data_IF_672093115886
#
_entry.id   IF_672093115886
#
_cell.length_a   1.000
_cell.length_b   1.000
_cell.length_c   1.000
_cell.angle_alpha   90.00
_cell.angle_beta   90.00
_cell.angle_gamma   90.00
#
_symmetry.space_group_name_H-M   'P 1'
#
loop_
_entity.id
_entity.type
_entity.pdbx_description
1 polymer ?
#
# COMPACT_ATOMS: atom_id res chain seq x y z
N UNK A 1 -0.65 18.20 -9.94
CA UNK A 1 -2.42 18.38 -8.73
C UNK A 1 -1.92 17.48 -8.54
N UNK A 2 -2.25 17.36 -6.95
CA UNK A 2 -2.05 16.26 -6.23
C UNK A 2 -2.91 14.99 -6.12
N UNK A 3 -2.05 13.87 -6.35
CA UNK A 3 -2.91 12.56 -7.13
C UNK A 3 -1.84 11.52 -5.57
N UNK A 4 -2.89 10.02 -5.83
CA UNK A 4 -2.05 8.48 -5.15
C UNK A 4 -0.28 8.79 -5.52
N UNK A 5 -0.12 8.77 -6.80
CA UNK A 5 0.73 8.80 -7.68
C UNK A 5 2.17 10.11 -6.81
N UNK A 6 1.65 10.54 -7.28
CA UNK A 6 2.34 12.28 -6.25
C UNK A 6 2.61 12.06 -5.34
N UNK A 7 1.43 11.67 -4.14
CA UNK A 7 1.83 11.84 -3.08
C UNK A 7 2.40 10.19 -2.73
N UNK A 8 2.48 9.15 -2.98
CA UNK A 8 2.90 7.96 -2.83
C UNK A 8 4.48 8.33 -2.76
N UNK A 9 4.95 9.49 -4.02
CA UNK A 9 6.79 9.41 -3.85
C UNK A 9 6.80 10.38 -2.67
N UNK A 10 6.58 10.89 -2.34
CA UNK A 10 6.60 11.71 -1.10
C UNK A 10 6.81 10.73 0.28
N UNK A 11 6.27 9.54 -0.12
CA UNK A 11 6.41 8.41 0.99
C UNK A 11 7.78 8.06 0.58
N UNK A 12 7.95 7.32 -0.42
CA UNK A 12 9.18 6.88 -1.06
C UNK A 12 10.26 7.43 -0.48
N UNK A 13 10.30 8.88 -0.60
CA UNK A 13 11.14 10.09 -0.52
C UNK A 13 10.97 9.85 0.96
N UNK A 14 10.39 9.82 1.72
CA UNK A 14 9.86 9.74 3.67
C UNK A 14 10.66 8.50 4.23
N UNK A 15 10.41 7.23 3.42
CA UNK A 15 11.54 6.18 3.91
C UNK A 15 13.04 6.46 3.93
N UNK A 16 13.42 6.75 2.68
CA UNK A 16 14.77 6.59 2.04
C UNK A 16 15.11 7.57 2.74
N UNK A 17 14.96 8.78 3.76
CA UNK A 17 15.16 9.74 4.72
C UNK A 17 16.27 9.07 5.46
N UNK A 18 17.30 9.65 6.27
CA UNK A 18 18.00 9.37 7.36
C UNK A 18 17.44 8.75 8.29
N UNK A 19 16.25 9.89 8.77
CA UNK A 19 15.44 9.87 10.09
C UNK A 19 14.06 9.19 10.43
N UNK A 20 14.52 7.88 8.62
CA UNK A 20 13.55 7.09 8.68
C UNK A 20 13.80 6.09 9.85
N UNK A 21 14.88 5.90 10.62
CA UNK A 21 15.36 4.43 11.29
C UNK A 21 14.35 3.63 11.64
N UNK A 22 13.79 4.22 12.49
CA UNK A 22 12.26 3.27 13.67
C UNK A 22 11.48 2.37 12.06
N UNK A 23 11.11 3.30 10.88
CA UNK A 23 10.69 2.00 9.93
C UNK A 23 11.40 1.09 9.29
N UNK A 24 12.82 1.56 8.87
CA UNK A 24 13.50 0.98 8.78
C UNK A 24 13.99 -0.53 9.40
N UNK A 25 14.52 0.06 10.55
CA UNK A 25 14.57 -1.01 11.42
C UNK A 25 13.24 -2.26 11.71
N UNK A 26 12.34 -1.99 11.57
CA UNK A 26 10.92 -2.65 11.68
C UNK A 26 10.70 -3.55 10.15
N UNK A 27 11.13 -2.96 8.96
CA UNK A 27 10.94 -3.88 7.76
C UNK A 27 11.92 -4.68 8.04
N UNK A 28 13.50 -4.55 8.19
CA UNK A 28 14.25 -5.47 8.29
C UNK A 28 14.12 -6.41 9.33
N UNK A 29 13.44 -6.37 10.83
CA UNK A 29 12.96 -7.15 11.68
C UNK A 29 12.05 -8.31 11.04
N UNK A 30 11.11 -7.95 10.00
CA UNK A 30 9.97 -8.81 9.41
C UNK A 30 10.73 -9.58 7.80
N UNK A 31 12.22 -9.24 7.64
CA UNK A 31 12.46 -9.62 6.21
C UNK A 31 12.62 -9.09 5.00
N UNK A 32 11.67 -7.27 5.21
CA UNK A 32 11.51 -7.03 4.02
C UNK A 32 12.51 -5.69 3.81
N UNK A 33 12.95 -5.37 2.40
CA UNK A 33 13.83 -4.19 2.06
C UNK A 33 13.14 -3.54 0.90
N UNK A 34 13.15 -2.01 1.22
CA UNK A 34 12.57 -0.99 0.86
C UNK A 34 12.60 -0.47 -0.67
N UNK A 35 14.14 -0.80 -0.82
CA UNK A 35 14.74 -0.72 -1.84
C UNK A 35 14.08 -1.80 -3.21
N UNK A 36 13.80 -3.17 -2.56
CA UNK A 36 13.50 -4.19 -3.50
C UNK A 36 11.90 -4.27 -4.39
N UNK A 37 10.95 -3.62 -2.57
CA UNK A 37 9.58 -3.93 -2.65
C UNK A 37 9.06 -1.93 -2.90
N UNK A 38 8.14 -1.43 -3.69
CA UNK A 38 8.39 0.24 -3.94
C UNK A 38 7.08 0.16 -2.34
N UNK A 39 7.91 0.05 -1.65
CA UNK A 39 7.40 0.54 0.19
C UNK A 39 8.13 1.98 0.18
N UNK A 40 6.72 2.76 1.13
CA UNK A 40 6.84 4.06 1.31
C UNK A 40 6.77 4.39 2.65
N UNK A 41 7.19 5.51 3.70
CA UNK A 41 6.73 5.66 5.12
C UNK A 41 5.82 7.14 5.11
N UNK A 42 4.82 6.87 5.60
CA UNK A 42 4.08 8.36 5.93
C UNK A 42 4.00 8.90 7.20
N UNK A 43 5.01 9.72 7.33
CA UNK A 43 4.97 10.31 8.68
C UNK A 43 4.10 11.07 9.35
N UNK A 44 2.75 10.95 8.38
CA UNK A 44 1.40 11.64 8.74
C UNK A 44 1.33 13.32 8.37
N UNK A 45 2.54 14.05 7.82
CA UNK A 45 3.25 15.71 7.69
C UNK A 45 2.79 15.63 6.04
N UNK A 46 2.97 15.24 5.27
CA UNK A 46 2.06 15.38 3.88
C UNK A 46 1.94 16.35 3.52
N UNK A 47 0.59 16.81 4.51
CA UNK A 47 -0.17 17.87 4.14
C UNK A 47 0.16 19.13 4.99
N UNK A 48 1.12 18.83 5.84
CA UNK A 48 1.71 20.15 6.40
C UNK A 48 2.20 21.60 5.64
N UNK A 49 2.04 22.22 5.86
CA UNK A 49 2.24 23.98 4.86
C UNK A 49 1.95 23.71 3.33
N UNK A 50 0.72 22.82 3.00
CA UNK A 50 0.20 22.53 1.59
C UNK A 50 -0.75 23.94 1.87
N UNK A 51 -1.06 24.34 0.18
CA UNK A 51 -2.51 25.12 0.47
C UNK A 51 -3.69 24.41 0.55
N UNK A 52 -4.53 24.94 0.70
CA UNK A 52 -6.32 24.84 0.73
C UNK A 52 -6.88 23.73 -0.14
N UNK A 53 -6.62 24.10 -1.48
CA UNK A 53 -6.54 23.84 -2.80
C UNK A 53 -6.31 21.75 -2.64
N UNK A 54 -4.56 22.17 -2.23
CA UNK A 54 -3.75 20.50 -2.09
C UNK A 54 -4.68 20.01 -0.68
N UNK A 55 -5.37 20.63 0.10
CA UNK A 55 -5.65 19.66 1.17
C UNK A 55 -6.93 19.30 0.89
N UNK A 56 -7.75 19.81 0.22
CA UNK A 56 -9.11 19.86 -0.19
C UNK A 56 -8.93 18.75 -1.58
N UNK A 57 -8.09 18.76 -1.93
CA UNK A 57 -7.33 17.10 -3.00
C UNK A 57 -7.19 16.12 -2.15
N UNK A 58 -6.28 15.96 -1.08
CA UNK A 58 -5.93 14.98 -0.33
C UNK A 58 -7.07 14.47 0.47
N UNK A 59 -8.36 15.66 0.59
CA UNK A 59 -9.78 15.23 1.57
C UNK A 59 -10.62 14.24 -0.05
N UNK A 60 -10.27 14.63 -0.87
CA UNK A 60 -11.30 13.92 -2.07
C UNK A 60 -10.67 12.58 -2.55
N UNK A 61 -9.16 12.61 -1.97
CA UNK A 61 -8.37 11.19 -1.98
C UNK A 61 -8.59 10.18 -1.22
N UNK A 62 -9.30 10.66 -0.01
CA UNK A 62 -9.92 9.82 1.35
C UNK A 62 -8.46 9.81 2.57
N UNK A 63 -7.27 10.59 1.57
CA UNK A 63 -6.26 10.49 2.59
C UNK A 63 -5.87 11.26 3.86
N UNK A 64 -6.69 12.63 4.18
CA UNK A 64 -6.58 12.87 5.40
C UNK A 64 -8.44 13.18 5.76
N UNK A 65 -9.11 13.45 7.01
CA UNK A 65 -10.10 13.70 7.18
C UNK A 65 -10.39 14.88 8.09
N UNK A 66 -11.04 15.70 7.99
CA UNK A 66 -11.32 17.01 8.99
C UNK A 66 -11.34 16.29 10.49
N UNK A 67 -10.52 16.61 11.31
CA UNK A 67 -11.02 16.10 12.91
C UNK A 67 -11.03 17.55 13.77
N UNK A 68 -11.92 17.36 14.73
CA UNK A 68 -12.46 17.97 16.12
C UNK A 68 -10.89 18.23 16.98
N UNK A 69 -10.12 17.87 16.44
CA UNK A 69 -9.04 18.04 17.26
C UNK A 69 -7.82 19.33 17.82
N UNK A 70 -7.57 19.54 18.93
CA UNK A 70 -7.22 20.83 18.80
C UNK A 70 -6.44 21.62 18.14
N UNK A 71 -6.37 22.79 17.30
CA UNK A 71 -5.30 23.24 16.92
C UNK A 71 -4.30 24.39 18.04
N UNK A 72 -3.13 24.88 17.42
CA UNK A 72 -2.46 25.94 18.20
C UNK A 72 -3.32 27.35 17.83
N UNK A 73 -3.91 27.01 16.82
CA UNK A 73 -4.76 28.69 16.29
C UNK A 73 -6.02 28.15 15.74
N UNK A 74 -6.97 29.06 16.05
CA UNK A 74 -7.94 28.79 15.45
C UNK A 74 -8.39 28.52 13.94
N UNK A 75 -7.89 29.51 13.24
CA UNK A 75 -7.35 29.53 11.58
C UNK A 75 -7.19 28.54 11.27
N UNK A 76 -6.84 27.08 11.51
CA UNK A 76 -6.42 26.06 11.19
C UNK A 76 -6.98 24.77 11.37
N UNK A 77 -7.36 24.01 10.41
CA UNK A 77 -8.17 22.73 10.04
C UNK A 77 -7.26 21.59 10.87
N UNK A 78 -7.38 20.95 11.98
CA UNK A 78 -7.32 19.69 12.00
C UNK A 78 -7.26 18.60 11.05
N UNK A 79 -6.63 17.46 10.89
CA UNK A 79 -6.66 16.55 10.19
C UNK A 79 -6.58 15.21 10.56
N UNK A 80 -7.12 14.53 10.44
CA UNK A 80 -6.86 12.62 10.66
C UNK A 80 -6.13 12.26 9.31
N UNK A 81 -4.88 11.83 9.72
CA UNK A 81 -4.35 11.01 9.03
C UNK A 81 -4.22 9.40 8.50
N UNK A 82 -4.99 8.86 6.90
CA UNK A 82 -4.73 7.45 6.58
C UNK A 82 -3.48 7.00 6.91
N UNK A 83 -3.54 5.74 7.55
CA UNK A 83 -2.17 5.26 7.80
C UNK A 83 -1.29 5.91 8.13
N UNK A 84 -1.17 7.15 9.18
CA UNK A 84 -0.22 7.59 10.15
C UNK A 84 0.84 6.93 10.85
N UNK A 85 1.98 7.39 10.17
CA UNK A 85 3.07 6.74 11.08
C UNK A 85 3.33 5.01 10.44
N UNK A 86 2.84 5.24 9.42
CA UNK A 86 3.18 3.71 8.88
C UNK A 86 4.02 3.26 7.79
N UNK A 87 3.94 2.07 7.40
CA UNK A 87 4.34 1.88 5.94
C UNK A 87 3.29 1.62 5.09
N UNK A 88 3.75 2.01 3.51
CA UNK A 88 2.71 2.41 2.99
C UNK A 88 2.79 1.47 1.79
N UNK A 89 2.29 0.47 1.25
CA UNK A 89 2.48 0.06 -0.18
C UNK A 89 1.16 0.33 -1.23
N UNK A 90 1.17 0.34 -2.35
CA UNK A 90 0.68 1.09 -3.24
C UNK A 90 -0.16 0.22 -4.10
N UNK A 91 -1.39 0.15 -3.99
CA UNK A 91 -1.86 -1.22 -5.12
C UNK A 91 -2.43 -0.63 -6.58
N UNK A 92 -2.45 -1.40 -7.42
CA UNK A 92 -2.70 -0.97 -8.49
C UNK A 92 -3.79 -1.07 -9.35
N UNK A 93 -4.18 -0.32 -10.16
CA UNK A 93 -5.12 -1.17 -11.29
C UNK A 93 -4.61 -1.76 -12.25
N UNK A 94 -5.65 -2.22 -13.28
CA UNK A 94 -4.57 -3.05 -14.74
C UNK A 94 -4.28 -1.99 -15.53
N UNK A 95 -4.10 -0.55 -15.65
CA UNK A 95 -3.00 0.47 -16.15
C UNK A 95 -2.41 0.57 -15.88
N UNK A 96 -1.48 -0.30 -14.34
CA UNK A 96 -0.39 0.38 -13.39
C UNK A 96 -0.66 1.44 -12.54
N UNK A 97 -1.93 2.04 -12.64
CA UNK A 97 -2.09 3.57 -11.56
C UNK A 97 -2.71 2.94 -10.27
N UNK A 98 -2.09 3.80 -9.44
CA UNK A 98 -2.03 3.30 -8.03
C UNK A 98 -3.70 4.02 -7.48
N UNK A 99 -4.67 3.05 -7.27
CA UNK A 99 -5.74 3.66 -7.15
C UNK A 99 -6.30 3.60 -5.03
N UNK A 100 -5.04 2.56 -4.77
CA UNK A 100 -5.40 2.55 -3.11
C UNK A 100 -4.10 2.45 -2.65
N UNK A 101 -3.99 2.48 -1.82
CA UNK A 101 -2.88 2.16 -0.04
C UNK A 101 -3.29 1.21 0.46
N UNK A 102 -2.18 0.10 0.94
CA UNK A 102 -2.25 -0.39 2.51
C UNK A 102 -1.45 -0.26 3.06
N UNK A 103 -1.40 0.34 4.19
CA UNK A 103 -0.71 1.13 5.35
C UNK A 103 -0.67 0.35 6.57
N UNK A 104 0.68 -0.48 6.96
CA UNK A 104 0.67 -1.19 8.11
C UNK A 104 1.57 0.03 9.15
N UNK A 105 0.71 0.13 10.35
CA UNK A 105 1.15 1.07 11.73
C UNK A 105 2.14 -0.15 12.47
N UNK A 106 3.05 0.12 12.06
CA UNK A 106 3.83 -0.53 13.05
C UNK A 106 4.54 0.00 14.40
N UNK A 107 3.94 0.89 14.84
CA UNK A 107 4.69 1.49 16.08
C UNK A 107 3.59 1.81 17.25
N UNK A 108 3.01 0.81 17.45
CA UNK A 108 1.47 0.47 18.12
C UNK A 108 1.99 -0.39 19.28
N UNK A 109 1.01 -0.81 19.88
CA UNK A 109 0.95 -2.23 20.94
C UNK A 109 1.09 -3.18 20.01
N UNK A 110 -0.12 -2.86 19.32
CA UNK A 110 -0.47 -4.55 18.45
C UNK A 110 -0.30 -3.88 16.85
N UNK A 111 0.20 -4.22 16.24
CA UNK A 111 0.51 -3.55 14.45
C UNK A 111 -1.05 -3.64 14.36
N UNK A 112 -1.14 -2.75 13.45
CA UNK A 112 -2.28 -2.67 12.62
C UNK A 112 -2.26 -2.26 10.89
N UNK A 113 -3.59 -2.79 10.56
CA UNK A 113 -3.29 -3.14 8.73
C UNK A 113 -4.57 -1.89 8.38
N UNK A 114 -4.24 -1.12 7.87
CA UNK A 114 -5.87 -0.73 7.20
C UNK A 114 -5.24 -0.41 5.67
N UNK A 115 -6.52 -0.29 4.91
CA UNK A 115 -5.92 -0.09 3.64
C UNK A 115 -7.34 1.12 3.23
N UNK A 116 -6.73 1.95 2.38
CA UNK A 116 -7.28 2.99 2.11
C UNK A 116 -9.22 3.00 1.18
N UNK A 117 -8.74 1.89 0.70
CA UNK A 117 -10.43 1.92 -0.07
C UNK A 117 -10.48 -0.18 -0.35
N UNK A 118 -11.10 -0.63 -1.36
CA UNK A 118 -11.29 -1.51 -1.85
C UNK A 118 -10.72 -2.36 -2.96
N UNK A 119 -10.52 -0.93 -3.46
CA UNK A 119 -9.50 -1.55 -5.21
C UNK A 119 -8.19 -1.20 -5.48
N UNK A 120 -7.73 -2.00 -6.35
CA UNK A 120 -6.58 -2.71 -6.79
C UNK A 120 -5.97 -3.88 -6.31
N UNK A 121 -4.64 -4.25 -6.75
CA UNK A 121 -4.02 -5.61 -6.34
C UNK A 121 -2.52 -4.86 -6.10
N UNK A 122 -1.84 -5.71 -5.39
CA UNK A 122 -0.70 -5.89 -4.89
C UNK A 122 -0.05 -7.06 -5.10
N UNK A 123 1.12 -6.92 -5.83
CA UNK A 123 2.18 -5.59 -6.37
C UNK A 123 1.49 -5.14 -7.77
N UNK A 124 0.81 -6.32 -8.40
CA UNK A 124 0.23 -5.45 -9.85
C UNK A 124 -0.74 -6.62 -10.52
N UNK A 125 -1.35 -6.30 -11.63
CA UNK A 125 -1.92 -7.34 -12.08
C UNK A 125 -1.02 -8.07 -12.81
N UNK A 126 -1.51 -9.34 -13.44
CA UNK A 126 -0.28 -10.49 -13.22
C UNK A 126 -0.30 -10.35 -14.86
N UNK A 127 0.56 -10.94 -15.29
CA UNK A 127 0.49 -10.99 -16.95
C UNK A 127 -0.55 -12.29 -17.81
N UNK A 128 -1.34 -12.04 -18.16
CA UNK A 128 -1.96 -12.74 -19.06
C UNK A 128 -1.67 -14.01 -19.27
N UNK A 129 -0.51 -13.90 -19.73
CA UNK A 129 0.29 -15.89 -19.78
C UNK A 129 0.63 -16.25 -18.72
N UNK A 130 0.41 -15.80 -17.86
CA UNK A 130 0.55 -15.99 -15.95
C UNK A 130 0.02 -17.70 -16.45
N UNK A 131 0.68 -18.78 -15.89
CA UNK A 131 0.58 -20.15 -15.73
C UNK A 131 0.48 -20.64 -14.49
N UNK A 132 0.62 -19.91 -12.86
CA UNK A 132 1.00 -20.34 -11.97
C UNK A 132 0.52 -19.19 -11.58
N UNK A 133 -0.58 -18.63 -10.22
CA UNK A 133 -1.07 -17.94 -9.62
C UNK A 133 -0.56 -18.52 -7.89
N UNK A 134 -0.21 -17.52 -7.59
CA UNK A 134 -0.09 -17.55 -6.39
C UNK A 134 -1.06 -16.78 -5.55
N UNK A 135 -1.94 -16.57 -4.17
CA UNK A 135 -3.04 -15.93 -3.63
C UNK A 135 -2.31 -15.73 -2.62
N UNK A 136 -1.84 -14.77 -1.79
CA UNK A 136 -1.11 -14.66 -0.35
C UNK A 136 -2.47 -13.89 0.00
N UNK A 137 -2.79 -14.13 1.40
CA UNK A 137 -4.04 -13.54 2.31
C UNK A 137 -3.52 -12.22 2.92
N UNK A 138 -2.37 -11.59 2.73
CA UNK A 138 -2.30 -10.56 3.52
C UNK A 138 -1.14 -9.71 2.19
N UNK A 139 -0.99 -8.26 1.79
CA UNK A 139 -0.32 -7.62 1.51
C UNK A 139 1.63 -8.03 1.70
N UNK A 140 1.44 -7.96 3.24
CA UNK A 140 2.85 -8.31 3.82
C UNK A 140 2.90 -10.13 3.26
N UNK A 141 2.59 -10.75 3.28
CA UNK A 141 2.78 -12.12 2.71
C UNK A 141 2.83 -12.13 1.19
N UNK A 142 2.19 -11.50 0.38
CA UNK A 142 2.88 -11.60 -0.78
C UNK A 142 4.09 -10.67 -0.99
N UNK A 143 4.22 -9.49 -0.42
CA UNK A 143 5.72 -8.73 -0.29
C UNK A 143 6.72 -9.76 -0.35
N UNK A 144 6.81 -10.46 1.21
CA UNK A 144 7.51 -11.91 1.18
C UNK A 144 7.98 -12.44 0.38
N UNK A 145 6.70 -13.21 -0.06
CA UNK A 145 7.03 -13.76 -1.54
C UNK A 145 7.82 -13.58 -2.54
N UNK A 146 7.64 -11.89 -2.88
CA UNK A 146 8.22 -11.57 -4.00
C UNK A 146 9.28 -11.17 -3.83
N UNK A 147 9.93 -10.52 -2.39
CA UNK A 147 11.39 -10.91 -2.07
C UNK A 147 11.94 -11.83 -1.47
N UNK A 148 11.47 -13.02 -1.75
CA UNK A 148 12.32 -13.94 -2.09
C UNK A 148 12.71 -14.71 -2.98
N UNK A 149 12.32 -14.07 -4.01
CA UNK A 149 12.42 -14.29 -5.31
C UNK A 149 12.74 -15.43 -5.87
N UNK A 150 11.22 -16.76 -5.42
CA UNK A 150 10.91 -17.78 -5.76
C UNK A 150 10.07 -17.93 -7.35
N UNK A 151 9.71 -16.87 -7.62
CA UNK A 151 8.73 -16.97 -8.80
C UNK A 151 9.40 -17.26 -9.99
N UNK A 152 8.85 -18.08 -10.79
CA UNK A 152 9.67 -17.86 -12.11
C UNK A 152 8.49 -17.00 -13.02
N UNK A 153 9.56 -17.30 -14.43
CA UNK A 153 9.06 -16.34 -15.38
C UNK A 153 7.64 -16.11 -15.86
N UNK A 154 6.75 -17.26 -15.34
CA UNK A 154 5.32 -17.44 -15.75
C UNK A 154 4.47 -17.56 -14.55
N UNK A 155 4.99 -16.97 -13.45
CA UNK A 155 4.32 -17.36 -11.98
C UNK A 155 3.95 -15.92 -11.53
N UNK A 156 3.22 -15.89 -11.21
CA UNK A 156 2.90 -14.39 -10.17
C UNK A 156 2.17 -14.85 -8.82
N UNK A 157 2.38 -13.58 -7.97
CA UNK A 157 1.66 -13.47 -6.91
C UNK A 157 0.91 -12.70 -6.66
N UNK A 158 -0.02 -12.18 -6.20
CA UNK A 158 -1.29 -11.25 -5.62
C UNK A 158 -1.52 -11.40 -4.11
N UNK A 159 -1.82 -9.99 -3.49
CA UNK A 159 -2.36 -9.98 -2.47
C UNK A 159 -3.98 -10.15 -2.56
N UNK A 160 -4.27 -10.90 -1.16
CA UNK A 160 -5.92 -10.37 -1.07
C UNK A 160 -6.23 -9.76 -0.11
N UNK A 161 -7.55 -9.23 -0.07
CA UNK A 161 -8.07 -7.95 0.45
C UNK A 161 -8.01 -8.23 2.12
N UNK A 162 -7.45 -8.03 2.58
CA UNK A 162 -7.79 -8.68 4.08
C UNK A 162 -8.48 -10.64 4.53
N UNK A 163 -7.21 -11.13 3.59
CA UNK A 163 -7.71 -12.71 2.95
C UNK A 163 -9.17 -13.07 2.31
N UNK A 164 -9.72 -11.53 1.96
CA UNK A 164 -10.93 -11.77 1.53
C UNK A 164 -10.47 -12.08 -0.33
N UNK A 165 -11.44 -12.78 -1.15
CA UNK A 165 -11.33 -12.83 -2.37
C UNK A 165 -12.29 -11.96 -3.38
N UNK A 166 -12.16 -10.68 -3.63
CA UNK A 166 -12.69 -9.58 -4.26
C UNK A 166 -13.31 -10.04 -5.80
N UNK A 167 -14.34 -9.42 -6.08
CA UNK A 167 -14.34 -9.44 -7.51
C UNK A 167 -13.05 -8.87 -8.28
N UNK A 168 -12.59 -8.06 -7.94
CA UNK A 168 -11.20 -7.83 -8.40
C UNK A 168 -10.30 -8.87 -8.83
N UNK A 169 -10.32 -9.95 -7.96
CA UNK A 169 -9.12 -10.86 -8.29
C UNK A 169 -10.06 -12.13 -8.56
N UNK A 170 -11.21 -12.48 -8.36
CA UNK A 170 -11.58 -13.26 -9.80
C UNK A 170 -11.23 -12.66 -11.17
N UNK A 171 -11.41 -11.22 -11.53
CA UNK A 171 -11.56 -10.77 -13.06
C UNK A 171 -10.34 -10.96 -13.38
N UNK A 172 -9.12 -10.93 -12.26
CA UNK A 172 -7.82 -11.38 -12.60
C UNK A 172 -7.82 -13.18 -13.00
N UNK A 173 -8.33 -14.05 -12.59
CA UNK A 173 -7.88 -14.99 -12.04
C UNK A 173 -8.77 -15.45 -14.07
N UNK A 174 -9.92 -14.94 -14.16
CA UNK A 174 -10.41 -15.23 -14.96
C UNK A 174 -9.52 -14.65 -16.68
N UNK A 175 -8.92 -13.30 -16.30
CA UNK A 175 -7.95 -12.55 -17.79
C UNK A 175 -6.50 -13.86 -18.01
N UNK A 176 -6.56 -14.71 -16.75
CA UNK A 176 -5.12 -15.12 -17.52
C UNK A 176 -5.47 -16.98 -18.22
N UNK A 177 -5.49 -16.47 -19.65
CA UNK A 177 -6.10 -17.60 -20.55
C UNK A 177 -4.79 -18.50 -20.36
N UNK A 178 -3.99 -18.64 -19.63
CA UNK A 178 -2.89 -19.81 -19.99
C UNK A 178 -2.82 -20.35 -18.61
N UNK A 179 -3.68 -19.93 -17.89
CA UNK A 179 -3.50 -20.27 -16.30
C UNK A 179 -4.15 -22.06 -16.22
N UNK A 180 -3.02 -22.47 -15.39
CA UNK A 180 -2.72 -23.94 -14.79
C UNK A 180 -3.12 -24.19 -13.64
N UNK A 181 -2.33 -23.08 -12.97
CA UNK A 181 -2.32 -23.63 -11.35
C UNK A 181 -2.40 -22.34 -10.59
N UNK A 182 -3.79 -22.66 -9.47
CA UNK A 182 -4.09 -21.64 -8.41
C UNK A 182 -3.83 -22.12 -6.46
N UNK A 183 -2.11 -21.87 -6.40
CA UNK A 183 -2.09 -22.09 -4.75
C UNK A 183 -2.60 -20.86 -4.01
N UNK A 184 -3.34 -21.42 -2.79
CA UNK A 184 -3.43 -20.27 -2.13
C UNK A 184 -3.00 -20.82 -0.33
N UNK A 185 -2.48 -19.66 0.23
CA UNK A 185 -1.73 -19.27 1.28
C UNK A 185 -3.03 -19.26 2.40
N UNK A 186 -3.20 -20.04 3.22
CA UNK A 186 -3.90 -19.92 4.56
C UNK A 186 -3.44 -19.71 6.23
N UNK A 187 -3.77 -18.71 6.58
CA UNK A 187 -3.01 -18.50 8.06
C UNK A 187 -3.79 -18.92 8.93
#
# INVERSE_FOLDING_TARGET
MESLETLFRSFETGIRSAKALKPKEYLKSIGLEYSDLRIGFNSGQFHHRKTLKSKERFEELGVITKSDAGVRDDSLTAYTVFGRYGLVFPLLDKENTIVNYFALRFDLDSPKEEYLNQKGIYPAYPHPLTKKLYLAPTVIDCASLIQSRILDQREAVIALHEGELLEQHLEIIRSLYELEEIIIFKR
#
